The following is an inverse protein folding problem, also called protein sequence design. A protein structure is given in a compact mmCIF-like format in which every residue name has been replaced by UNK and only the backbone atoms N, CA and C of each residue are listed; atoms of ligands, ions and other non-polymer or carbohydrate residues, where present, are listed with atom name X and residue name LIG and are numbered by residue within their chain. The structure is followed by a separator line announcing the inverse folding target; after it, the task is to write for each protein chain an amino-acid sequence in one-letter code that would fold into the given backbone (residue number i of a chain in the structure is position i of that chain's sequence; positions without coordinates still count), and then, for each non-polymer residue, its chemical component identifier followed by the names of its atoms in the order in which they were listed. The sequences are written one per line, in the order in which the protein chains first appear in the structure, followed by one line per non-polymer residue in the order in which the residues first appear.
data_IF_490484877507
#
_entry.id   IF_490484877507
#
_cell.length_a   1.000
_cell.length_b   1.000
_cell.length_c   1.000
_cell.angle_alpha   90.00
_cell.angle_beta   90.00
_cell.angle_gamma   90.00
#
_symmetry.space_group_name_H-M   'P 1'
#
loop_
_entity.id
_entity.type
_entity.pdbx_description
1 polymer ?
#
# COMPACT_ATOMS: atom_id res chain seq x y z
N UNK A 1 14.00 -3.79 -10.15
CA UNK A 1 12.27 -3.77 -9.66
C UNK A 1 11.79 -3.03 -8.53
N UNK A 2 10.26 -2.90 -8.78
CA UNK A 2 10.30 -1.98 -7.09
C UNK A 2 10.13 -3.31 -6.35
N UNK A 3 11.49 -2.96 -5.04
CA UNK A 3 11.11 -3.89 -4.39
C UNK A 3 10.29 -3.90 -3.02
N UNK A 4 9.04 -4.81 -3.26
CA UNK A 4 7.40 -4.56 -2.69
C UNK A 4 8.35 -5.72 -0.49
N UNK A 5 7.79 -5.21 0.25
CA UNK A 5 8.10 -5.79 1.37
C UNK A 5 7.47 -6.85 1.70
N UNK A 6 6.53 -6.95 1.78
CA UNK A 6 5.42 -7.77 1.74
C UNK A 6 4.62 -8.67 0.76
N UNK A 7 4.26 -9.97 0.44
CA UNK A 7 4.42 -10.51 -0.50
C UNK A 7 2.68 -10.36 -1.11
N UNK A 8 1.86 -10.02 0.10
CA UNK A 8 0.52 -9.22 -0.39
C UNK A 8 0.97 -8.05 -1.24
N UNK A 9 1.03 -7.05 -1.01
CA UNK A 9 1.55 -5.80 -1.68
C UNK A 9 2.37 -6.05 -2.93
N UNK A 10 3.09 -7.44 -2.82
CA UNK A 10 3.73 -7.79 -4.22
C UNK A 10 2.79 -8.07 -5.37
N UNK A 11 1.74 -9.29 -4.70
CA UNK A 11 0.87 -9.93 -5.47
C UNK A 11 0.28 -8.81 -5.94
N UNK A 12 -0.62 -7.84 -5.24
CA UNK A 12 -1.67 -6.76 -5.71
C UNK A 12 -0.86 -5.59 -6.51
N UNK A 13 0.40 -5.00 -6.76
CA UNK A 13 1.21 -4.10 -7.02
C UNK A 13 1.79 -4.70 -8.58
N UNK A 14 2.29 -5.86 -8.61
CA UNK A 14 2.74 -6.19 -9.90
C UNK A 14 1.93 -6.36 -11.37
N UNK A 15 0.90 -6.78 -11.29
CA UNK A 15 -0.37 -7.25 -12.02
C UNK A 15 -0.15 -5.95 -12.77
N UNK A 16 -0.54 -4.63 -11.28
CA UNK A 16 -0.56 -3.27 -11.78
C UNK A 16 0.25 -2.35 -12.50
N UNK A 17 1.57 -3.20 -12.26
CA UNK A 17 2.58 -2.62 -12.46
C UNK A 17 3.17 -2.91 -13.73
N UNK A 18 2.76 -4.03 -14.60
CA UNK A 18 2.92 -4.94 -15.92
C UNK A 18 2.05 -3.97 -16.57
N UNK A 19 0.46 -3.84 -16.11
CA UNK A 19 -0.37 -2.70 -16.55
C UNK A 19 -0.57 -1.44 -17.15
N UNK A 20 0.80 -0.32 -16.27
CA UNK A 20 1.14 0.32 -16.36
C UNK A 20 2.85 0.22 -17.11
N UNK A 21 3.09 -0.66 -17.12
CA UNK A 21 4.15 -0.79 -18.31
C UNK A 21 3.82 -1.15 -19.47
N UNK A 22 2.68 -1.78 -19.36
CA UNK A 22 2.31 -1.99 -21.40
C UNK A 22 1.38 -0.21 -21.61
N UNK A 23 1.46 0.39 -21.13
CA UNK A 23 0.57 1.82 -21.34
C UNK A 23 1.99 2.82 -21.96
N UNK A 24 3.22 2.67 -20.70
CA UNK A 24 4.27 3.23 -21.14
C UNK A 24 4.51 3.23 -22.66
N UNK A 25 4.49 1.45 -23.24
CA UNK A 25 5.62 0.90 -24.56
C UNK A 25 4.05 1.78 -25.28
N UNK A 26 2.98 1.58 -25.05
CA UNK A 26 1.63 2.10 -26.11
C UNK A 26 1.51 3.24 -26.45
N UNK A 27 2.38 4.20 -25.54
CA UNK A 27 2.81 5.60 -25.26
C UNK A 27 4.10 5.88 -26.26
N UNK A 28 4.92 4.88 -26.06
CA UNK A 28 6.61 5.22 -27.24
C UNK A 28 6.48 4.75 -28.47
N UNK A 29 5.40 3.49 -29.21
CA UNK A 29 4.91 3.73 -30.30
C UNK A 29 3.91 4.41 -30.52
N UNK A 30 3.23 5.19 -30.03
CA UNK A 30 2.66 6.27 -30.81
C UNK A 30 3.13 7.53 -30.42
N UNK A 31 4.44 7.73 -30.04
CA UNK A 31 5.38 9.01 -30.65
C UNK A 31 6.04 8.83 -31.89
N UNK A 32 6.30 7.62 -32.23
CA UNK A 32 6.58 6.85 -33.40
C UNK A 32 5.97 6.95 -34.52
N UNK A 33 4.34 7.49 -34.52
CA UNK A 33 3.69 7.85 -35.29
C UNK A 33 2.70 6.92 -35.27
N UNK A 34 2.12 5.91 -34.38
CA UNK A 34 1.05 4.91 -34.53
C UNK A 34 -0.03 5.09 -33.77
N UNK A 35 -0.80 4.67 -34.08
CA UNK A 35 -2.19 5.19 -33.64
C UNK A 35 -2.52 4.36 -32.62
N UNK A 36 -2.93 5.41 -31.41
CA UNK A 36 -3.53 4.92 -29.97
C UNK A 36 -4.53 4.01 -29.87
N UNK A 37 -4.64 2.83 -29.04
CA UNK A 37 -5.96 1.83 -29.15
C UNK A 37 -7.26 3.16 -28.45
N UNK A 38 -7.96 2.18 -28.66
CA UNK A 38 -9.15 2.82 -28.07
C UNK A 38 -9.25 2.02 -26.36
N UNK A 39 -9.12 3.14 -25.21
CA UNK A 39 -8.76 2.80 -23.79
C UNK A 39 -9.99 2.86 -22.87
N UNK A 40 -10.84 3.26 -23.65
CA UNK A 40 -12.59 3.49 -22.73
C UNK A 40 -12.99 2.21 -22.28
N UNK A 41 -12.66 0.90 -22.16
CA UNK A 41 -13.46 0.19 -21.79
C UNK A 41 -11.82 -0.91 -20.75
N UNK A 42 -10.77 -0.36 -20.96
CA UNK A 42 -9.63 -0.86 -19.84
C UNK A 42 -9.60 0.24 -18.83
N UNK A 43 -9.91 1.60 -18.78
CA UNK A 43 -9.63 2.67 -18.22
C UNK A 43 -11.34 2.80 -17.31
N UNK A 44 -12.35 2.53 -18.14
CA UNK A 44 -13.54 1.78 -17.07
C UNK A 44 -13.56 1.08 -16.05
N UNK A 45 -13.09 -0.38 -16.79
CA UNK A 45 -12.89 -1.52 -15.62
C UNK A 45 -11.78 -0.82 -14.50
N UNK A 46 -10.84 0.04 -14.75
CA UNK A 46 -9.97 0.47 -13.93
C UNK A 46 -10.84 1.06 -12.68
N UNK A 47 -12.03 1.93 -13.35
CA UNK A 47 -12.34 3.01 -12.35
C UNK A 47 -13.44 2.19 -11.58
N UNK A 48 -14.03 1.56 -11.83
CA UNK A 48 -14.79 0.39 -11.29
C UNK A 48 -13.87 -0.11 -9.88
N UNK A 49 -12.69 -0.64 -10.03
CA UNK A 49 -12.25 -0.84 -9.05
C UNK A 49 -12.07 -0.37 -8.00
N UNK A 50 -11.51 1.01 -8.40
CA UNK A 50 -10.81 1.81 -7.55
C UNK A 50 -12.78 2.92 -6.61
N UNK A 51 -13.20 2.47 -7.36
CA UNK A 51 -14.33 2.77 -6.62
C UNK A 51 -14.80 2.10 -5.59
N UNK A 52 -14.30 0.81 -6.19
CA UNK A 52 -14.56 -0.10 -5.00
C UNK A 52 -13.75 -0.13 -4.35
N UNK A 53 -12.78 0.07 -3.98
CA UNK A 53 -11.66 0.16 -3.29
C UNK A 53 -11.59 1.32 -2.51
N UNK A 54 -12.20 2.81 -3.17
CA UNK A 54 -12.29 3.76 -2.02
C UNK A 54 -13.57 3.32 -1.24
N UNK A 55 -14.72 2.40 -1.69
CA UNK A 55 -15.65 2.31 -0.67
C UNK A 55 -15.26 1.08 0.50
N UNK A 56 -14.56 0.26 0.75
CA UNK A 56 -13.78 -0.84 1.42
C UNK A 56 -13.11 -0.46 2.12
N UNK A 57 -12.41 0.73 1.62
CA UNK A 57 -11.35 1.42 2.16
C UNK A 57 -12.25 2.57 3.44
N UNK A 58 -12.66 3.83 2.82
CA UNK A 58 -14.15 3.99 3.54
C UNK A 58 -14.41 3.09 4.98
N UNK A 59 -15.35 2.44 4.48
CA UNK A 59 -15.65 1.77 5.46
C UNK A 59 -14.33 0.91 6.57
N UNK A 60 -13.61 0.57 5.96
CA UNK A 60 -12.35 0.29 6.97
C UNK A 60 -11.77 1.45 7.90
N UNK A 61 -11.97 2.50 7.39
CA UNK A 61 -11.96 3.58 8.01
C UNK A 61 -12.55 4.25 9.11
N UNK A 62 -13.97 3.80 9.14
CA UNK A 62 -15.04 4.30 10.23
C UNK A 62 -14.98 3.37 10.97
N UNK A 63 -14.53 2.17 10.95
CA UNK A 63 -14.80 0.69 11.77
C UNK A 63 -13.08 1.08 12.83
N UNK A 64 -12.07 1.37 12.01
CA UNK A 64 -10.97 1.51 12.40
C UNK A 64 -10.63 1.94 13.98
N UNK A 65 -9.86 1.59 14.79
CA UNK A 65 -9.45 2.30 16.49
C UNK A 65 -8.08 2.48 16.07
N UNK A 66 -7.46 2.88 14.71
CA UNK A 66 -5.96 3.17 14.37
C UNK A 66 -6.02 4.50 14.31
N UNK A 67 -5.54 5.56 15.17
CA UNK A 67 -5.95 7.44 14.69
C UNK A 67 -4.58 7.25 13.39
N UNK A 68 -3.59 6.55 12.92
CA UNK A 68 -2.86 6.95 12.22
C UNK A 68 -3.53 6.45 10.89
N UNK A 69 -4.07 5.11 11.03
CA UNK A 69 -5.06 4.67 9.50
C UNK A 69 -5.98 5.86 9.19
N UNK A 70 -6.68 6.36 10.39
CA UNK A 70 -7.96 6.85 10.06
C UNK A 70 -7.65 8.24 9.33
N UNK A 71 -6.61 8.61 9.74
CA UNK A 71 -5.83 9.95 9.34
C UNK A 71 -4.91 9.86 7.62
N UNK A 72 -4.31 8.71 7.25
CA UNK A 72 -3.34 8.65 6.27
C UNK A 72 -4.32 7.75 5.58
N UNK A 73 -5.22 6.56 5.47
CA UNK A 73 -6.10 6.47 4.56
C UNK A 73 -7.35 7.21 3.94
N UNK A 74 -7.55 8.12 3.99
CA UNK A 74 -8.37 9.12 3.50
C UNK A 74 -7.57 9.74 2.26
N UNK A 75 -6.47 10.22 2.92
CA UNK A 75 -5.21 10.74 1.94
C UNK A 75 -4.75 10.13 0.70
N UNK A 76 -4.48 8.96 1.02
CA UNK A 76 -4.42 7.72 -0.14
C UNK A 76 -5.45 7.47 -1.13
N UNK A 77 -6.45 7.22 -0.38
CA UNK A 77 -7.68 7.11 -1.19
C UNK A 77 -8.13 8.18 -2.59
N UNK A 78 -8.19 9.32 -1.98
CA UNK A 78 -8.51 10.15 -2.80
C UNK A 78 -7.18 11.05 -3.84
N UNK A 79 -5.82 10.21 -3.57
CA UNK A 79 -4.88 9.96 -4.37
C UNK A 79 -5.37 9.24 -6.07
N UNK A 80 -5.63 8.17 -5.50
CA UNK A 80 -6.13 6.92 -6.66
C UNK A 80 -7.20 7.58 -6.93
N UNK A 81 -8.36 7.91 -6.56
CA UNK A 81 -9.48 8.41 -6.97
C UNK A 81 -9.30 9.54 -8.21
N UNK A 82 -8.13 10.48 -8.07
CA UNK A 82 -7.97 11.48 -9.04
C UNK A 82 -6.99 11.22 -9.86
N UNK A 83 -6.26 9.96 -9.79
CA UNK A 83 -5.51 9.40 -10.91
C UNK A 83 -7.04 8.42 -11.86
N UNK A 84 -7.99 7.82 -11.09
CA UNK A 84 -8.78 7.53 -12.26
C UNK A 84 -9.34 8.54 -13.05
N UNK A 85 -9.74 9.54 -12.79
CA UNK A 85 -10.49 10.53 -13.11
C UNK A 85 -9.45 11.07 -14.07
N UNK A 86 -8.23 10.96 -14.27
CA UNK A 86 -7.26 11.50 -15.10
C UNK A 86 -7.23 10.48 -16.40
N UNK A 87 -6.91 9.25 -15.96
CA UNK A 87 -7.05 8.18 -17.12
C UNK A 87 -8.29 8.17 -18.12
N UNK A 88 -9.35 8.72 -17.06
CA UNK A 88 -10.72 8.76 -17.83
C UNK A 88 -10.81 9.68 -18.67
N UNK A 89 -10.26 11.23 -18.24
CA UNK A 89 -10.28 12.12 -19.54
C UNK A 89 -9.17 11.89 -20.62
N UNK A 90 -8.09 11.81 -20.31
CA UNK A 90 -7.34 10.67 -21.19
C UNK A 90 -7.62 10.17 -22.04
N UNK A 91 -8.39 9.29 -21.97
CA UNK A 91 -9.03 7.73 -22.62
C UNK A 91 -10.32 8.62 -23.51
N UNK A 92 -10.76 9.76 -22.88
CA UNK A 92 -11.72 10.49 -24.03
C UNK A 92 -10.98 11.35 -24.86
N UNK A 93 -10.03 11.62 -24.31
CA UNK A 93 -8.93 12.24 -25.23
C UNK A 93 -8.80 11.81 -26.96
N UNK A 94 -8.09 10.77 -26.43
CA UNK A 94 -7.65 9.55 -27.28
C UNK A 94 -8.67 9.11 -28.04
N UNK A 95 -9.52 8.84 -27.49
CA UNK A 95 -11.08 8.24 -28.28
C UNK A 95 -11.49 9.36 -29.29
N UNK A 96 -10.96 10.73 -28.88
CA UNK A 96 -11.85 11.72 -30.09
C UNK A 96 -10.96 11.90 -30.80
N UNK A 97 -9.60 11.95 -30.68
CA UNK A 97 -7.73 12.40 -31.42
C UNK A 97 -6.98 10.94 -31.11
N UNK A 98 -7.20 10.32 -31.93
CA UNK A 98 -5.84 8.81 -31.46
C UNK A 98 -4.09 9.46 -31.94
N UNK A 99 -4.14 10.68 -32.24
CA UNK A 99 -2.70 11.55 -32.26
C UNK A 99 -2.53 12.72 -31.44
N UNK A 100 -3.97 12.79 -30.26
CA UNK A 100 -3.70 13.79 -29.59
C UNK A 100 -2.26 13.62 -28.43
N UNK A 101 -1.40 14.56 -28.39
CA UNK A 101 0.11 15.01 -27.62
C UNK A 101 -0.40 14.93 -26.12
N UNK A 102 -1.48 15.91 -26.13
CA UNK A 102 -2.43 15.66 -25.07
C UNK A 102 -3.01 14.61 -24.13
N UNK A 103 -3.45 14.03 -24.76
CA UNK A 103 -3.99 12.98 -24.20
C UNK A 103 -3.35 11.99 -24.08
N UNK A 104 -2.39 11.45 -24.43
CA UNK A 104 -0.81 10.45 -24.34
C UNK A 104 -0.02 10.95 -23.40
N UNK A 105 0.05 12.55 -23.23
CA UNK A 105 0.38 12.90 -21.75
C UNK A 105 -0.41 12.88 -20.11
N UNK A 106 -1.83 13.20 -20.27
CA UNK A 106 -2.14 12.77 -19.73
C UNK A 106 -2.41 11.31 -19.24
N UNK A 107 -2.45 10.26 -20.26
CA UNK A 107 -2.42 9.00 -19.50
C UNK A 107 -1.18 8.44 -18.80
N UNK A 108 -0.15 9.15 -19.22
CA UNK A 108 1.43 8.71 -18.58
C UNK A 108 1.44 8.99 -17.60
N UNK A 109 1.17 10.66 -16.88
CA UNK A 109 0.71 11.12 -15.61
C UNK A 109 -0.20 10.51 -14.89
N UNK A 110 -1.45 10.26 -15.31
CA UNK A 110 -2.40 9.31 -14.59
C UNK A 110 -1.86 7.75 -14.22
N UNK A 111 -0.96 7.38 -14.52
CA UNK A 111 -0.18 5.84 -14.67
C UNK A 111 1.08 6.10 -14.40
N UNK A 112 2.11 7.13 -14.81
CA UNK A 112 2.98 6.57 -14.18
C UNK A 112 3.93 7.40 -13.27
N UNK A 113 4.87 7.13 -12.28
CA UNK A 113 5.20 8.16 -11.04
C UNK A 113 6.17 8.61 -11.97
N UNK A 114 6.18 10.25 -12.71
CA UNK A 114 7.33 10.90 -13.05
C UNK A 114 8.20 11.37 -11.82
N UNK A 115 9.15 10.79 -11.90
CA UNK A 115 10.82 11.29 -11.28
C UNK A 115 10.85 12.85 -12.24
N UNK A 116 10.17 13.38 -12.99
CA UNK A 116 10.85 14.88 -13.18
C UNK A 116 11.29 15.49 -11.53
N UNK A 117 12.77 15.16 -11.93
CA UNK A 117 13.57 16.01 -10.67
C UNK A 117 14.35 16.64 -11.84
N UNK A 118 12.78 17.70 -12.32
CA UNK A 118 13.71 19.11 -13.25
C UNK A 118 14.03 20.06 -12.36
N UNK A 119 15.55 20.24 -12.07
CA UNK A 119 16.31 20.91 -11.48
C UNK A 119 15.56 22.47 -11.62
N UNK A 120 15.51 23.13 -10.26
CA UNK A 120 15.95 24.70 -10.67
C UNK A 120 13.86 24.97 -10.46
N UNK A 121 13.92 25.50 -8.66
CA UNK A 121 12.61 26.14 -8.18
C UNK A 121 12.27 27.61 -9.18
N UNK A 122 11.10 27.60 -9.84
CA UNK A 122 10.36 28.82 -9.41
C UNK A 122 8.61 28.44 -9.67
N UNK A 123 8.04 28.48 -8.91
CA UNK A 123 6.39 28.91 -8.88
C UNK A 123 5.11 28.09 -10.09
N UNK A 124 5.16 27.12 -10.15
CA UNK A 124 3.66 26.88 -10.55
C UNK A 124 3.17 25.59 -9.51
N UNK A 125 2.52 26.26 -8.39
CA UNK A 125 2.28 25.25 -7.72
C UNK A 125 0.60 24.15 -7.95
N UNK A 126 1.42 23.05 -8.36
CA UNK A 126 0.63 21.71 -8.61
C UNK A 126 1.20 20.50 -8.56
N UNK A 127 2.04 20.56 -7.19
CA UNK A 127 3.00 19.05 -7.25
C UNK A 127 2.18 17.91 -7.11
N UNK A 128 0.78 17.21 -7.64
CA UNK A 128 -0.01 16.53 -7.27
C UNK A 128 0.76 15.60 -8.49
N UNK A 129 1.76 14.67 -8.46
CA UNK A 129 1.88 13.65 -9.15
C UNK A 129 0.68 12.23 -8.92
N UNK A 130 -0.13 12.61 -9.74
CA UNK A 130 -1.32 11.91 -9.78
C UNK A 130 -1.39 10.16 -10.27
N UNK A 131 -0.19 9.48 -9.81
CA UNK A 131 -0.23 8.08 -10.06
C UNK A 131 -1.00 7.22 -9.39
N UNK A 132 -1.54 6.04 -10.32
CA UNK A 132 -2.22 5.24 -9.69
C UNK A 132 -1.50 3.62 -8.68
N UNK A 133 -0.83 3.92 -9.29
CA UNK A 133 0.69 3.09 -8.57
C UNK A 133 0.93 3.51 -7.47
N UNK A 134 1.15 4.68 -7.46
CA UNK A 134 1.79 5.37 -5.84
C UNK A 134 0.67 5.50 -5.36
N UNK A 135 -0.57 5.90 -5.40
CA UNK A 135 -1.69 6.07 -4.67
C UNK A 135 -1.94 4.49 -4.58
N UNK A 136 -1.83 3.27 -4.79
CA UNK A 136 -2.64 2.05 -4.58
C UNK A 136 -1.34 1.49 -3.59
N UNK A 137 0.03 1.60 -4.30
CA UNK A 137 1.40 1.82 -2.67
C UNK A 137 1.13 1.96 -1.70
N UNK A 138 0.59 3.63 -1.67
CA UNK A 138 0.42 4.47 -0.32
C UNK A 138 -0.38 3.78 0.37
N UNK A 139 -1.36 3.52 -0.21
CA UNK A 139 -2.48 2.81 0.17
C UNK A 139 -2.46 0.84 1.18
N UNK A 140 -1.91 0.58 0.42
CA UNK A 140 -1.02 -0.56 0.55
C UNK A 140 -0.81 -0.65 2.03
N UNK A 141 0.52 0.14 1.73
CA UNK A 141 1.30 0.72 2.97
C UNK A 141 0.88 1.23 4.24
N UNK A 142 -0.29 2.09 3.93
CA UNK A 142 -1.11 2.31 5.20
C UNK A 142 -1.68 1.50 6.10
N UNK A 143 -2.29 0.51 5.19
CA UNK A 143 -2.71 -1.16 5.79
C UNK A 143 -1.88 -1.67 6.37
N UNK A 144 -0.86 -1.70 5.89
CA UNK A 144 0.70 -2.79 6.30
C UNK A 144 0.83 -2.02 7.57
N UNK A 145 1.03 -1.38 7.88
CA UNK A 145 1.69 -0.45 9.13
C UNK A 145 0.99 -0.26 10.32
N UNK A 146 -0.51 -0.35 9.76
CA UNK A 146 -1.81 -0.85 10.72
C UNK A 146 -1.36 -1.71 11.49
N UNK A 147 -1.43 -2.91 10.71
CA UNK A 147 -1.20 -4.59 10.99
C UNK A 147 -0.01 -4.38 11.55
N UNK A 148 1.27 -3.88 11.45
CA UNK A 148 2.49 -3.76 11.83
C UNK A 148 2.73 -3.52 13.45
N UNK A 149 1.38 -2.32 13.52
CA UNK A 149 1.40 -1.27 14.99
C UNK A 149 0.49 -2.47 15.65
N UNK A 150 -0.24 -3.46 15.79
CA UNK A 150 -1.35 -4.12 15.98
C UNK A 150 -0.29 -5.39 16.66
N UNK A 151 0.81 -6.13 15.67
CA UNK A 151 1.89 -6.66 16.29
C UNK A 151 2.55 -6.30 17.45
N UNK A 152 3.22 -4.66 17.38
CA UNK A 152 3.68 -4.57 18.17
C UNK A 152 3.34 -4.10 19.59
N UNK A 153 1.72 -4.08 19.75
CA UNK A 153 0.75 -3.52 20.91
C UNK A 153 1.20 -4.70 21.29
N UNK A 154 0.85 -6.16 20.75
CA UNK A 154 0.95 -7.45 21.59
C UNK A 154 2.21 -7.45 22.28
N UNK A 155 3.50 -7.65 21.23
CA UNK A 155 4.98 -7.55 21.99
C UNK A 155 4.87 -6.41 23.25
N UNK A 156 4.32 -5.55 23.23
CA UNK A 156 4.20 -4.23 24.16
C UNK A 156 3.75 -5.08 25.59
N UNK A 157 2.80 -5.67 25.60
CA UNK A 157 1.92 -5.94 26.53
C UNK A 157 2.94 -7.15 26.79
N UNK A 158 3.72 -7.99 26.21
CA UNK A 158 4.37 -9.11 26.94
C UNK A 158 5.44 -8.36 27.49
N UNK A 159 5.78 -7.49 26.74
CA UNK A 159 7.05 -6.88 27.79
C UNK A 159 6.62 -5.56 29.10
N UNK A 160 5.68 -5.45 28.97
CA UNK A 160 4.91 -4.89 30.60
C UNK A 160 3.95 -6.09 31.30
N UNK A 161 3.65 -7.09 30.98
CA UNK A 161 3.50 -8.12 31.74
C UNK A 161 4.81 -9.21 32.11
N UNK A 162 6.25 -9.16 31.77
CA UNK A 162 7.54 -9.20 32.22
C UNK A 162 7.91 -8.84 32.81
N UNK A 163 7.47 -7.72 32.90
CA UNK A 163 8.01 -6.58 33.86
C UNK A 163 7.38 -6.48 35.75
N UNK A 164 6.12 -7.12 35.31
CA UNK A 164 5.52 -7.40 36.40
C UNK A 164 6.04 -9.03 37.82
N UNK A 165 6.78 -9.48 36.98
CA UNK A 165 7.43 -10.98 37.45
C UNK A 165 8.24 -10.42 38.53
N UNK A 166 9.43 -9.25 38.70
CA UNK A 166 10.31 -8.87 40.25
C UNK A 166 9.09 -9.11 41.66
N UNK A 167 7.78 -8.48 41.03
CA UNK A 167 6.85 -8.85 42.54
C UNK A 167 6.34 -9.62 42.89
N UNK A 168 6.80 -10.52 42.13
CA UNK A 168 6.12 -12.26 42.41
C UNK A 168 6.50 -12.78 43.66
N UNK A 169 6.17 -12.84 45.01
CA UNK A 169 6.89 -13.14 46.11
C UNK A 169 6.58 -14.55 46.60
N UNK A 170 5.48 -14.66 45.75
CA UNK A 170 4.66 -16.21 46.47
C UNK A 170 4.46 -16.83 45.29
N UNK A 171 4.42 -18.52 45.72
CA UNK A 171 4.26 -19.35 44.61
C UNK A 171 2.93 -19.12 43.97
N UNK A 172 1.57 -18.58 44.47
CA UNK A 172 0.30 -18.67 44.34
C UNK A 172 0.31 -17.58 43.09
N UNK A 173 1.09 -16.54 43.65
CA UNK A 173 1.11 -15.16 42.52
C UNK A 173 2.08 -15.66 41.00
N UNK A 174 2.93 -16.59 41.81
CA UNK A 174 3.51 -17.25 40.37
C UNK A 174 2.93 -18.03 39.48
N UNK A 175 1.77 -18.59 39.98
CA UNK A 175 0.90 -19.67 39.07
C UNK A 175 -0.29 -18.90 38.12
N UNK A 176 -0.54 -17.69 38.84
CA UNK A 176 -1.53 -16.40 38.73
C UNK A 176 -0.89 -15.52 37.31
N UNK A 177 0.52 -15.14 37.51
CA UNK A 177 1.41 -14.66 36.68
C UNK A 177 1.66 -15.78 35.35
N UNK A 178 1.65 -16.56 35.23
CA UNK A 178 2.26 -17.83 34.18
C UNK A 178 0.76 -18.36 33.32
N UNK A 179 0.19 -18.21 34.23
CA UNK A 179 -1.78 -18.07 33.32
C UNK A 179 -2.13 -16.82 32.91
N UNK A 180 -1.62 -15.61 33.13
CA UNK A 180 -2.21 -14.50 32.42
C UNK A 180 -0.70 -14.44 31.06
N UNK A 181 0.53 -14.81 31.48
CA UNK A 181 1.51 -14.77 30.52
C UNK A 181 1.48 -15.74 29.26
N UNK A 182 1.16 -16.44 29.65
CA UNK A 182 1.14 -17.65 28.54
C UNK A 182 -0.28 -17.42 27.02
N UNK A 183 -1.38 -16.77 27.51
CA UNK A 183 -2.06 -16.14 26.12
C UNK A 183 -1.57 -15.49 25.62
N UNK A 184 -1.06 -14.05 26.20
CA UNK A 184 -0.74 -12.85 25.63
C UNK A 184 0.75 -13.34 24.99
N UNK A 185 1.72 -14.66 25.42
CA UNK A 185 3.48 -15.28 24.58
C UNK A 185 2.53 -15.79 23.46
N UNK A 186 1.35 -16.54 23.43
CA UNK A 186 1.04 -17.55 22.50
C UNK A 186 0.99 -17.02 21.14
N UNK A 187 -0.59 -15.50 21.29
CA UNK A 187 -0.65 -14.75 20.43
C UNK A 187 0.13 -13.93 19.99
N UNK A 188 1.51 -13.36 20.37
CA UNK A 188 2.51 -12.96 20.76
C UNK A 188 3.41 -13.86 19.31
N UNK A 189 3.76 -15.03 19.52
CA UNK A 189 4.75 -16.15 19.07
C UNK A 189 3.54 -16.22 17.55
N UNK A 190 2.16 -16.82 17.32
CA UNK A 190 1.47 -16.86 16.26
C UNK A 190 1.73 -15.50 15.55
N UNK A 191 1.47 -14.26 15.69
CA UNK A 191 1.48 -13.25 15.09
C UNK A 191 2.66 -12.79 14.43
N UNK A 192 3.67 -13.23 14.84
CA UNK A 192 5.08 -12.54 14.55
C UNK A 192 5.50 -13.81 13.48
N UNK A 193 5.50 -15.06 13.73
CA UNK A 193 5.11 -16.32 12.97
C UNK A 193 4.18 -16.26 11.33
N UNK A 194 3.36 -15.83 11.43
CA UNK A 194 2.78 -14.96 10.52
C UNK A 194 3.13 -13.66 9.93
N UNK A 195 3.79 -12.74 10.59
CA UNK A 195 4.54 -11.21 9.91
C UNK A 195 5.67 -12.19 9.32
N UNK A 196 6.11 -13.05 9.45
CA UNK A 196 7.61 -13.39 8.86
C UNK A 196 7.48 -14.35 7.26
N UNK A 197 6.47 -14.37 7.95
CA UNK A 197 6.10 -15.31 6.40
C UNK A 197 5.15 -14.58 5.18
N UNK A 198 5.04 -13.25 5.54
CA UNK A 198 4.68 -12.61 4.41
C UNK A 198 5.56 -11.49 4.05
N UNK A 199 6.86 -11.53 5.02
CA UNK A 199 8.08 -10.68 4.25
C UNK A 199 8.71 -11.59 3.04
N UNK A 200 9.07 -10.37 2.33
CA UNK A 200 9.95 -10.58 0.89
C UNK A 200 11.57 -10.81 0.98
N UNK A 201 11.42 -9.69 2.50
CA UNK A 201 13.01 -9.84 2.27
C UNK A 201 13.63 -11.15 3.63
N UNK A 202 14.30 -11.58 2.58
CA UNK A 202 14.55 -13.35 3.38
C UNK A 202 15.48 -12.77 5.17
N UNK A 203 16.22 -11.96 4.88
CA UNK A 203 17.28 -11.68 5.69
C UNK A 203 16.05 -10.99 7.24
N UNK A 204 14.68 -10.10 6.92
CA UNK A 204 14.36 -10.13 7.95
C UNK A 204 13.16 -11.22 8.53
N UNK A 205 12.85 -11.79 7.57
CA UNK A 205 12.29 -13.30 7.82
C UNK A 205 12.84 -13.87 9.07
N UNK A 206 14.04 -14.48 8.30
CA UNK A 206 15.20 -15.32 9.33
C UNK A 206 15.31 -14.26 10.53
N UNK A 207 15.26 -13.41 10.73
CA UNK A 207 15.61 -12.55 11.94
C UNK A 207 14.41 -12.93 12.95
N UNK A 208 13.33 -12.44 12.85
CA UNK A 208 12.03 -12.66 13.33
C UNK A 208 11.78 -14.31 13.83
N UNK A 209 12.26 -15.15 12.82
CA UNK A 209 11.82 -17.01 13.14
C UNK A 209 13.46 -17.52 14.08
N UNK A 210 14.54 -16.92 13.95
CA UNK A 210 15.67 -16.97 14.58
C UNK A 210 14.96 -16.35 16.14
N UNK A 211 14.51 -14.87 16.59
CA UNK A 211 13.83 -14.64 17.78
C UNK A 211 13.23 -15.55 18.45
N UNK A 212 11.74 -15.91 17.91
CA UNK A 212 10.86 -16.68 18.12
C UNK A 212 11.89 -18.37 18.73
N UNK A 213 12.48 -18.39 17.93
CA UNK A 213 13.42 -20.01 18.71
C UNK A 213 13.45 -19.90 19.98
N UNK A 214 14.70 -18.34 20.46
CA UNK A 214 15.38 -18.43 21.37
C UNK A 214 14.26 -18.10 22.55
#
# INVERSE_FOLDING_TARGET
MPVFHTKTIESILEPVAQQVSRLVILHEEAEDGNLMPDLSRPVQAVKIAVDNLIKVGNETCSVSNDDLLRKDLPVALRRVEQSSMFLIDAASLLKQDPYSVEGRKMLIEGARASKVQAIVPFIKKSRIRHCILQGVSALLLAFDESEVRKIIEICRDVLEQLALVESVELIEQLVAFVKNLSPILSRMTKEVDLREKELTHQIHRQLLSRLLEQ
#
